data_IF_378723883473
#
_entry.id   IF_378723883473
#
_cell.length_a   1.000
_cell.length_b   1.000
_cell.length_c   1.000
_cell.angle_alpha   90.00
_cell.angle_beta   90.00
_cell.angle_gamma   90.00
#
_symmetry.space_group_name_H-M   'P 1'
#
loop_
_entity.id
_entity.type
_entity.pdbx_description
1 polymer ?
#
# COMPACT_ATOMS: atom_id res chain seq x y z
N UNK A 1 -7.46 -18.77 -6.44
CA UNK A 1 -7.22 -17.40 -6.27
C UNK A 1 -6.73 -16.92 -5.49
N UNK A 2 -6.51 -16.53 -4.00
CA UNK A 2 -6.19 -15.87 -2.99
C UNK A 2 -4.54 -15.90 -2.98
N UNK A 3 -4.06 -16.98 -2.84
CA UNK A 3 -2.77 -17.79 -2.76
C UNK A 3 -1.84 -16.99 -4.14
N UNK A 4 -2.80 -17.02 -5.25
CA UNK A 4 -1.87 -16.52 -6.69
C UNK A 4 -1.27 -15.22 -6.63
N UNK A 5 -2.20 -14.52 -6.02
CA UNK A 5 -2.21 -12.98 -5.71
C UNK A 5 -0.59 -12.37 -5.11
N UNK A 6 -1.44 -12.97 -3.93
CA UNK A 6 0.13 -12.89 -2.80
C UNK A 6 1.34 -13.15 -3.20
N UNK A 7 1.63 -14.15 -3.87
CA UNK A 7 2.70 -14.64 -4.54
C UNK A 7 3.21 -14.13 -5.47
N UNK A 8 2.40 -13.47 -6.69
CA UNK A 8 2.50 -12.20 -7.90
C UNK A 8 2.99 -11.23 -6.71
N UNK A 9 2.07 -10.49 -6.34
CA UNK A 9 3.14 -9.46 -5.20
C UNK A 9 3.75 -9.11 -4.34
N UNK A 10 4.19 -10.45 -3.91
CA UNK A 10 5.90 -10.44 -3.15
C UNK A 10 7.06 -11.10 -3.85
N UNK A 11 6.38 -11.34 -5.62
CA UNK A 11 7.52 -11.86 -6.61
C UNK A 11 8.17 -10.72 -6.85
N UNK A 12 10.17 -11.02 -6.84
CA UNK A 12 10.44 -10.36 -7.25
C UNK A 12 11.09 -9.61 -8.58
N UNK A 13 11.01 -10.81 -9.89
CA UNK A 13 10.25 -10.75 -11.18
C UNK A 13 9.51 -9.52 -11.54
N UNK A 14 8.16 -9.64 -10.85
CA UNK A 14 6.67 -9.13 -10.38
C UNK A 14 7.21 -7.77 -10.65
N UNK A 15 7.62 -7.30 -9.46
CA UNK A 15 8.44 -6.10 -8.71
C UNK A 15 9.32 -5.37 -9.40
N UNK A 16 10.24 -6.01 -10.05
CA UNK A 16 11.39 -5.75 -10.98
C UNK A 16 10.77 -5.06 -12.58
N UNK A 17 9.71 -5.34 -13.04
CA UNK A 17 8.85 -5.15 -14.24
C UNK A 17 8.01 -3.82 -13.69
N UNK A 18 7.58 -3.90 -12.49
CA UNK A 18 7.01 -2.66 -12.36
C UNK A 18 7.86 -1.61 -12.11
N UNK A 19 9.15 -1.60 -11.82
CA UNK A 19 10.50 -0.83 -11.39
C UNK A 19 10.58 -0.48 -12.68
N UNK A 20 10.44 -0.85 -13.78
CA UNK A 20 11.21 -0.54 -15.14
C UNK A 20 10.36 0.55 -16.19
N UNK A 21 9.06 0.31 -15.07
CA UNK A 21 7.97 1.55 -15.52
C UNK A 21 8.05 3.10 -14.93
N UNK A 22 8.85 3.04 -13.93
CA UNK A 22 9.17 4.30 -13.24
C UNK A 22 10.52 4.79 -14.10
N UNK A 23 9.86 6.58 -14.23
CA UNK A 23 10.85 7.44 -14.94
C UNK A 23 11.17 8.05 -13.69
N UNK A 24 12.28 7.95 -13.68
CA UNK A 24 13.39 9.01 -12.43
C UNK A 24 13.40 10.47 -12.56
N UNK A 25 12.98 10.72 -13.78
CA UNK A 25 13.12 12.51 -14.21
C UNK A 25 11.65 12.83 -14.29
N UNK A 26 10.14 11.85 -14.08
CA UNK A 26 9.04 12.88 -14.24
C UNK A 26 7.98 11.60 -13.44
N UNK A 27 6.73 12.62 -13.42
CA UNK A 27 5.70 11.79 -13.12
C UNK A 27 4.49 12.12 -13.49
N UNK A 28 3.41 11.33 -13.96
CA UNK A 28 2.07 11.70 -14.58
C UNK A 28 1.01 12.18 -13.44
N UNK A 29 0.54 13.48 -14.46
CA UNK A 29 -0.68 14.06 -13.63
C UNK A 29 -1.83 13.13 -14.26
N UNK A 30 -2.14 12.50 -15.37
CA UNK A 30 -3.13 11.85 -15.00
C UNK A 30 -2.87 10.03 -14.78
N UNK A 31 -3.61 10.22 -14.01
CA UNK A 31 -3.50 8.61 -12.90
C UNK A 31 -4.15 7.71 -13.78
N UNK A 32 -4.87 7.42 -15.09
CA UNK A 32 -4.91 6.31 -15.56
C UNK A 32 -3.37 5.99 -16.29
N UNK A 33 -2.58 6.63 -16.25
CA UNK A 33 -1.07 6.25 -16.42
C UNK A 33 -0.44 4.95 -15.56
N UNK A 34 -0.99 5.14 -14.61
CA UNK A 34 -0.61 4.42 -13.07
C UNK A 34 -1.76 3.29 -12.85
N UNK A 35 -2.89 3.03 -14.34
CA UNK A 35 -3.36 1.93 -13.76
C UNK A 35 -4.46 2.24 -12.77
N UNK A 36 -5.08 3.70 -12.26
CA UNK A 36 -5.66 3.55 -11.41
C UNK A 36 -7.50 4.12 -12.14
N UNK A 37 -8.24 3.06 -11.90
CA UNK A 37 -9.43 3.01 -12.01
C UNK A 37 -10.36 3.28 -10.67
N UNK A 38 -10.64 4.76 -11.01
CA UNK A 38 -11.31 5.52 -9.48
C UNK A 38 -12.59 4.94 -8.67
N UNK A 39 -12.17 5.18 -7.83
CA UNK A 39 -13.52 5.47 -6.62
C UNK A 39 -13.43 6.49 -5.44
N UNK A 40 -13.52 7.48 -6.03
CA UNK A 40 -13.48 8.79 -4.38
C UNK A 40 -14.11 8.09 -2.90
N UNK A 41 -13.14 7.43 -2.24
CA UNK A 41 -13.78 7.38 -0.35
C UNK A 41 -13.62 8.52 0.09
N UNK A 42 -14.58 8.94 0.89
CA UNK A 42 -14.63 10.48 1.32
C UNK A 42 -13.33 10.15 2.52
N UNK A 43 -12.92 11.29 3.37
CA UNK A 43 -11.98 10.78 4.64
C UNK A 43 -12.86 10.38 5.60
N UNK A 44 -12.80 9.69 6.41
CA UNK A 44 -12.87 8.99 7.76
C UNK A 44 -12.16 8.78 8.47
N UNK A 45 -12.24 9.17 9.68
CA UNK A 45 -11.25 9.46 10.82
C UNK A 45 -10.71 7.68 10.80
N UNK A 46 -9.13 8.02 11.07
CA UNK A 46 -8.27 6.66 11.16
C UNK A 46 -6.92 7.44 12.69
N UNK A 47 -7.03 6.46 13.60
CA UNK A 47 -5.39 6.71 14.39
C UNK A 47 -5.00 5.43 14.29
N UNK A 48 -3.47 5.96 14.75
CA UNK A 48 -2.14 4.73 14.61
C UNK A 48 -1.67 5.05 15.98
N UNK A 49 -1.61 3.88 16.66
CA UNK A 49 -0.18 3.89 17.43
C UNK A 49 0.76 2.72 17.93
N UNK A 50 1.65 2.71 18.20
CA UNK A 50 2.70 1.86 18.60
C UNK A 50 3.12 1.88 19.83
N UNK A 51 2.85 0.55 20.54
CA UNK A 51 3.65 -0.12 21.81
C UNK A 51 5.00 -0.51 22.08
N UNK A 52 6.11 -0.26 22.74
CA UNK A 52 7.06 -1.03 22.80
C UNK A 52 6.82 -1.61 24.57
N UNK A 53 7.18 -2.89 24.74
CA UNK A 53 7.25 -3.15 26.73
C UNK A 53 8.78 -3.24 26.84
N UNK A 54 9.03 -3.12 28.25
CA UNK A 54 10.32 -3.36 28.44
C UNK A 54 11.09 -4.83 28.40
N UNK A 55 10.35 -6.01 27.90
CA UNK A 55 10.89 -7.13 27.88
C UNK A 55 10.63 -7.25 26.41
N UNK A 56 10.81 -6.28 25.33
CA UNK A 56 11.33 -5.94 24.15
C UNK A 56 10.10 -6.23 23.09
N UNK A 57 8.85 -6.57 24.04
CA UNK A 57 7.50 -6.91 22.90
C UNK A 57 7.17 -5.91 22.01
N UNK A 58 6.94 -5.76 20.59
CA UNK A 58 6.21 -4.29 19.92
C UNK A 58 4.92 -5.10 19.30
N UNK A 59 3.65 -3.85 19.77
CA UNK A 59 2.91 -3.76 19.34
C UNK A 59 2.29 -2.13 18.27
N UNK A 60 1.83 -2.75 16.81
CA UNK A 60 1.34 -2.02 16.19
C UNK A 60 -0.14 -1.84 16.30
N UNK A 61 -0.72 -0.45 16.33
CA UNK A 61 -2.51 -0.67 16.34
C UNK A 61 -3.01 0.24 15.12
N UNK A 62 -4.00 0.02 14.48
CA UNK A 62 -4.67 1.03 13.46
C UNK A 62 -6.05 1.08 14.04
N UNK A 63 -6.89 2.10 14.07
CA UNK A 63 -7.90 2.11 14.30
C UNK A 63 -8.72 2.99 12.87
N UNK A 64 -9.80 2.67 12.85
CA UNK A 64 -10.78 3.75 11.55
C UNK A 64 -12.48 3.35 11.63
N UNK A 65 -12.55 4.40 12.06
CA UNK A 65 -14.48 4.52 11.64
C UNK A 65 -14.58 4.60 10.21
N UNK A 66 -15.54 3.70 9.94
CA UNK A 66 -15.82 3.52 8.82
C UNK A 66 -17.24 3.88 8.68
N UNK A 67 -17.40 5.15 8.04
CA UNK A 67 -19.04 5.56 8.23
C UNK A 67 -19.32 5.41 6.57
#
# INVERSE_FOLDING_TARGET
MRGSLLANLTSPEYANKIRLQIDDNSTSSDPKHYGAVFYSKGDHGTAHFSIIAPNGDAVSVTSSVNI
#
